data_IF_526508183899
#
_entry.id   IF_526508183899
#
_cell.length_a   1.000
_cell.length_b   1.000
_cell.length_c   1.000
_cell.angle_alpha   90.00
_cell.angle_beta   90.00
_cell.angle_gamma   90.00
#
_symmetry.space_group_name_H-M   'P 1'
#
loop_
_entity.id
_entity.type
_entity.pdbx_description
1 polymer ?
#
# COMPACT_ATOMS: atom_id res chain seq x y z
N UNK A 1 -27.40 -10.62 -74.72
CA UNK A 1 -26.53 -10.15 -73.87
C UNK A 1 -26.81 -9.66 -72.59
N UNK A 2 -27.62 -10.48 -71.62
CA UNK A 2 -28.46 -9.34 -70.60
C UNK A 2 -28.62 -10.34 -69.25
N UNK A 3 -27.65 -11.84 -69.27
CA UNK A 3 -27.91 -12.57 -68.26
C UNK A 3 -26.74 -12.15 -67.24
N UNK A 4 -25.72 -11.80 -67.67
CA UNK A 4 -24.18 -11.51 -67.13
C UNK A 4 -24.30 -10.40 -66.13
N UNK A 5 -25.34 -9.07 -65.74
CA UNK A 5 -25.80 -8.22 -65.01
C UNK A 5 -26.39 -8.65 -63.70
N UNK A 6 -27.05 -9.56 -63.58
CA UNK A 6 -28.22 -10.18 -62.46
C UNK A 6 -27.52 -10.51 -61.38
N UNK A 7 -25.83 -10.92 -61.56
CA UNK A 7 -25.23 -12.03 -60.56
C UNK A 7 -24.15 -10.76 -59.70
N UNK A 8 -24.17 -9.24 -60.99
CA UNK A 8 -23.08 -8.53 -59.67
C UNK A 8 -24.30 -7.44 -58.90
N UNK A 9 -25.66 -7.78 -59.09
CA UNK A 9 -26.23 -6.72 -58.10
C UNK A 9 -26.59 -7.28 -56.97
N UNK A 10 -26.62 -8.36 -57.05
CA UNK A 10 -27.20 -9.40 -55.29
C UNK A 10 -26.18 -9.38 -54.22
N UNK A 11 -24.81 -8.47 -53.79
CA UNK A 11 -24.06 -8.47 -52.69
C UNK A 11 -24.33 -7.11 -51.82
N UNK A 12 -25.41 -7.10 -51.44
CA UNK A 12 -26.04 -5.96 -50.67
C UNK A 12 -26.19 -6.48 -48.93
N UNK A 13 -26.78 -8.25 -49.08
CA UNK A 13 -26.80 -8.64 -47.97
C UNK A 13 -25.46 -9.02 -47.51
N UNK A 14 -24.38 -9.42 -48.43
CA UNK A 14 -23.03 -9.49 -47.43
C UNK A 14 -22.43 -8.39 -46.92
N UNK A 15 -22.81 -6.82 -47.68
CA UNK A 15 -21.72 -6.00 -47.00
C UNK A 15 -22.79 -5.61 -45.59
N UNK A 16 -24.00 -5.58 -45.65
CA UNK A 16 -24.45 -5.49 -44.47
C UNK A 16 -24.17 -6.80 -43.12
N UNK A 17 -24.08 -8.15 -43.70
CA UNK A 17 -23.77 -9.11 -42.69
C UNK A 17 -22.31 -8.66 -41.87
N UNK A 18 -20.79 -8.31 -43.00
CA UNK A 18 -19.51 -8.31 -42.96
C UNK A 18 -19.52 -6.83 -42.08
N UNK A 19 -20.27 -5.79 -42.54
CA UNK A 19 -20.39 -4.67 -41.46
C UNK A 19 -20.90 -4.61 -39.93
N UNK A 20 -21.48 -5.75 -40.12
CA UNK A 20 -22.12 -6.40 -38.67
C UNK A 20 -21.08 -6.84 -37.90
N UNK A 21 -20.43 -8.05 -38.48
CA UNK A 21 -19.23 -8.55 -37.92
C UNK A 21 -18.49 -8.09 -37.49
N UNK A 22 -17.68 -6.99 -38.15
CA UNK A 22 -16.31 -5.90 -38.02
C UNK A 22 -16.79 -5.24 -36.83
N UNK A 23 -18.06 -4.76 -37.00
CA UNK A 23 -18.37 -3.49 -35.46
C UNK A 23 -18.52 -4.95 -34.67
N UNK A 24 -19.24 -5.74 -34.53
CA UNK A 24 -19.32 -7.01 -33.16
C UNK A 24 -17.61 -7.21 -32.77
N UNK A 25 -16.71 -7.71 -33.50
CA UNK A 25 -15.17 -7.36 -34.00
C UNK A 25 -14.79 -6.67 -32.43
N UNK A 26 -14.76 -5.30 -33.42
CA UNK A 26 -14.42 -4.38 -32.69
C UNK A 26 -15.07 -3.39 -31.16
N UNK A 27 -15.89 -3.61 -31.28
CA UNK A 27 -16.83 -3.76 -29.51
C UNK A 27 -16.25 -4.79 -28.72
N UNK A 28 -16.03 -5.96 -28.90
CA UNK A 28 -15.32 -6.83 -28.42
C UNK A 28 -13.87 -6.52 -27.91
N UNK A 29 -13.26 -6.34 -29.21
CA UNK A 29 -11.33 -6.01 -28.48
C UNK A 29 -11.77 -4.53 -27.97
N UNK A 30 -12.56 -3.40 -27.90
CA UNK A 30 -12.55 -2.46 -26.82
C UNK A 30 -13.27 -2.79 -25.97
N UNK A 31 -14.18 -3.73 -25.32
CA UNK A 31 -14.48 -3.68 -24.21
C UNK A 31 -13.11 -4.73 -23.56
N UNK A 32 -12.57 -5.27 -24.30
CA UNK A 32 -11.52 -6.42 -23.54
C UNK A 32 -10.32 -5.69 -23.02
N UNK A 33 -9.94 -4.56 -24.17
CA UNK A 33 -8.77 -3.17 -23.48
C UNK A 33 -9.74 -2.66 -22.44
N UNK A 34 -10.40 -2.32 -22.54
CA UNK A 34 -11.22 -1.66 -21.29
C UNK A 34 -10.95 -2.54 -19.85
N UNK A 35 -11.50 -3.39 -20.18
CA UNK A 35 -11.02 -4.88 -19.08
C UNK A 35 -10.02 -5.36 -18.31
N UNK A 36 -8.90 -4.96 -19.42
CA UNK A 36 -7.68 -5.00 -18.84
C UNK A 36 -7.00 -3.87 -18.56
N UNK A 37 -7.16 -2.96 -18.56
CA UNK A 37 -7.22 -1.67 -17.73
C UNK A 37 -7.69 -1.26 -16.58
N UNK A 38 -8.73 -1.54 -16.53
CA UNK A 38 -9.73 -1.80 -15.06
C UNK A 38 -9.33 -2.60 -14.18
N UNK A 39 -8.45 -4.09 -14.61
CA UNK A 39 -8.61 -4.80 -14.13
C UNK A 39 -6.90 -4.33 -13.26
N UNK A 40 -6.31 -4.42 -14.41
CA UNK A 40 -4.75 -3.71 -14.27
C UNK A 40 -4.71 -2.74 -13.30
N UNK A 41 -5.40 -1.90 -12.53
CA UNK A 41 -5.56 -1.27 -11.65
C UNK A 41 -5.46 -2.23 -10.48
N UNK A 42 -4.28 -2.10 -9.98
CA UNK A 42 -4.06 -2.94 -8.54
C UNK A 42 -4.77 -2.07 -7.57
N UNK A 43 -5.29 -2.94 -6.92
CA UNK A 43 -6.04 -2.00 -5.44
C UNK A 43 -5.04 -1.41 -5.00
N UNK A 44 -5.39 0.35 -4.12
CA UNK A 44 -4.27 0.79 -3.75
C UNK A 44 -3.47 -0.03 -2.57
N UNK A 45 -2.48 -0.53 -2.88
CA UNK A 45 -1.84 -1.40 -1.66
C UNK A 45 -2.58 -1.25 0.15
N UNK A 46 -3.15 -2.36 0.31
CA UNK A 46 -4.05 -2.43 1.44
C UNK A 46 -2.83 -1.81 2.85
N UNK A 47 -2.91 -0.49 2.99
CA UNK A 47 -1.86 -0.02 4.17
C UNK A 47 -2.14 -0.15 5.45
N UNK A 48 -1.96 -1.05 6.62
CA UNK A 48 -2.75 -1.35 7.39
C UNK A 48 -2.86 0.01 8.20
N UNK A 49 -4.36 -0.04 8.50
CA UNK A 49 -4.48 1.22 9.35
C UNK A 49 -4.24 0.89 10.73
N UNK A 50 -3.17 1.20 11.67
CA UNK A 50 -3.10 1.14 13.31
C UNK A 50 -3.27 2.58 13.47
N UNK A 51 -3.69 2.91 15.19
CA UNK A 51 -3.48 3.60 16.15
C UNK A 51 -2.25 3.40 16.99
N UNK A 52 -1.01 4.59 16.41
CA UNK A 52 -0.45 3.96 17.96
C UNK A 52 0.12 5.13 18.43
N UNK A 53 0.13 4.69 19.98
CA UNK A 53 0.26 5.91 21.08
C UNK A 53 2.43 5.82 21.00
N UNK A 54 2.69 6.94 20.93
CA UNK A 54 3.89 6.97 21.50
C UNK A 54 4.49 8.11 22.52
N UNK A 55 5.55 7.60 23.29
CA UNK A 55 5.89 7.99 24.30
C UNK A 55 7.19 7.93 24.82
N UNK A 56 7.57 8.82 25.57
CA UNK A 56 9.59 9.06 26.24
C UNK A 56 9.54 9.06 27.41
N UNK A 57 10.46 8.54 27.78
CA UNK A 57 11.26 8.32 29.11
C UNK A 57 12.04 9.10 29.28
N UNK A 58 12.73 10.25 28.93
CA UNK A 58 14.05 10.89 29.33
C UNK A 58 15.15 9.73 30.40
N UNK A 59 14.51 9.39 31.69
CA UNK A 59 15.75 8.75 32.45
C UNK A 59 15.77 7.92 31.92
N UNK A 60 15.12 6.91 31.39
CA UNK A 60 15.65 5.54 30.65
C UNK A 60 16.22 5.38 29.15
N UNK A 61 16.17 6.81 28.35
CA UNK A 61 16.23 7.22 26.86
C UNK A 61 15.77 5.88 26.12
N UNK A 62 14.66 5.84 26.34
CA UNK A 62 13.54 4.98 25.55
C UNK A 62 12.69 5.59 25.84
N UNK A 63 11.81 5.12 23.89
CA UNK A 63 10.79 5.38 23.29
C UNK A 63 9.70 4.09 23.56
N UNK A 64 8.80 4.75 23.76
CA UNK A 64 7.71 3.45 23.84
C UNK A 64 6.30 4.18 23.07
N UNK A 65 6.80 2.64 22.11
CA UNK A 65 5.46 2.73 20.84
C UNK A 65 4.03 1.40 21.26
N UNK A 66 2.80 2.34 21.93
CA UNK A 66 1.86 1.09 21.94
C UNK A 66 0.98 0.63 21.27
N UNK A 67 0.86 0.05 20.51
CA UNK A 67 -0.80 -0.24 19.58
C UNK A 67 -2.34 -0.04 20.33
N UNK A 68 -2.88 1.06 20.18
CA UNK A 68 -4.20 1.55 20.67
C UNK A 68 -4.75 1.16 20.16
N UNK A 69 -4.97 0.81 19.22
CA UNK A 69 -6.24 0.56 17.54
C UNK A 69 -5.91 0.04 16.61
N UNK A 70 -7.25 -0.31 16.15
CA UNK A 70 -6.88 -0.30 14.32
C UNK A 70 -6.39 -1.68 14.12
N UNK A 71 -6.01 -2.20 12.91
CA UNK A 71 -5.21 -3.30 12.28
C UNK A 71 -4.48 -4.26 12.82
N UNK A 72 -4.17 -5.37 12.91
CA UNK A 72 -2.93 -5.95 13.49
C UNK A 72 -1.72 -5.89 12.64
N UNK A 73 -0.83 -5.79 13.19
CA UNK A 73 0.32 -5.40 12.33
C UNK A 73 1.77 -6.22 12.57
N UNK A 74 2.21 -7.04 11.38
CA UNK A 74 3.39 -7.79 11.26
C UNK A 74 4.20 -6.86 11.71
N UNK A 75 5.01 -7.42 12.52
CA UNK A 75 6.20 -6.96 12.68
C UNK A 75 7.58 -7.42 12.07
N UNK A 76 7.13 -8.44 11.58
CA UNK A 76 8.66 -8.71 9.86
C UNK A 76 7.79 -7.49 8.44
N UNK A 77 7.06 -6.99 8.56
CA UNK A 77 6.60 -6.11 7.39
C UNK A 77 6.97 -4.36 7.56
N UNK A 78 7.07 -4.15 9.03
CA UNK A 78 7.24 -3.14 9.40
C UNK A 78 8.64 -2.47 9.87
N UNK A 79 8.98 -1.21 9.44
CA UNK A 79 10.11 -0.66 9.27
C UNK A 79 9.82 0.70 10.71
N UNK A 80 10.78 1.02 11.66
CA UNK A 80 10.32 1.83 12.54
C UNK A 80 11.85 2.82 12.37
N UNK A 81 11.30 3.97 11.67
CA UNK A 81 12.25 5.25 11.48
C UNK A 81 12.14 6.19 12.91
N UNK A 82 13.09 6.37 13.51
CA UNK A 82 13.26 7.60 14.62
C UNK A 82 14.58 8.50 13.99
N UNK A 83 13.98 9.78 14.30
CA UNK A 83 14.81 10.67 13.83
C UNK A 83 14.57 11.92 15.44
N UNK A 84 16.30 11.70 16.00
CA UNK A 84 16.47 12.82 17.38
C UNK A 84 17.59 13.93 16.65
N UNK A 85 16.97 15.24 16.95
CA UNK A 85 17.59 16.49 16.53
C UNK A 85 18.11 15.87 15.09
N UNK A 86 17.75 15.49 14.04
CA UNK A 86 18.41 15.07 12.79
C UNK A 86 19.01 13.83 12.52
N UNK A 87 19.42 12.95 13.73
CA UNK A 87 20.19 11.81 13.49
C UNK A 87 19.12 10.86 13.43
N UNK A 88 19.20 10.08 12.60
CA UNK A 88 18.39 9.03 11.91
C UNK A 88 18.44 7.35 12.36
N UNK A 89 17.79 7.10 13.30
CA UNK A 89 18.02 5.62 13.47
C UNK A 89 16.58 4.57 13.44
N UNK A 90 17.37 3.76 12.36
CA UNK A 90 16.50 3.22 11.14
C UNK A 90 16.21 1.63 12.49
N UNK A 91 15.72 1.00 12.61
CA UNK A 91 14.93 -0.41 12.92
C UNK A 91 14.41 -1.10 12.34
N UNK A 92 14.78 -2.09 11.67
CA UNK A 92 14.76 -3.30 10.23
C UNK A 92 13.53 -4.09 10.91
N UNK A 93 12.56 -4.55 9.90
CA UNK A 93 11.56 -5.81 10.79
C UNK A 93 11.85 -6.57 11.02
N UNK A 94 13.17 -7.46 11.21
CA UNK A 94 13.70 -8.25 12.05
C UNK A 94 13.95 -7.76 13.55
N UNK A 95 14.39 -6.38 13.56
CA UNK A 95 14.38 -6.11 15.27
C UNK A 95 13.35 -5.55 15.88
N UNK A 96 12.17 -5.18 14.81
CA UNK A 96 11.17 -4.74 15.21
C UNK A 96 9.84 -6.14 15.79
N UNK A 97 10.09 -7.70 14.89
CA UNK A 97 9.61 -8.49 15.22
C UNK A 97 10.63 -9.37 16.51
N UNK A 98 11.44 -9.04 16.33
CA UNK A 98 12.22 -10.16 17.76
C UNK A 98 11.51 -9.16 19.14
N UNK A 99 11.39 -7.08 18.99
CA UNK A 99 10.87 -7.09 19.98
C UNK A 99 9.42 -7.15 20.26
N UNK A 100 8.40 -7.92 19.33
CA UNK A 100 7.14 -8.54 20.08
C UNK A 100 7.32 -10.14 19.93
N UNK A 101 5.99 -10.60 20.18
CA UNK A 101 5.75 -11.81 21.16
C UNK A 101 6.14 -12.97 20.05
N UNK A 102 5.61 -13.79 20.42
CA UNK A 102 6.16 -15.51 19.87
C UNK A 102 5.97 -15.44 18.50
N UNK A 103 4.62 -14.73 18.26
CA UNK A 103 4.01 -14.83 16.88
C UNK A 103 4.34 -13.26 16.10
N UNK A 104 5.27 -12.49 16.48
CA UNK A 104 6.22 -11.56 15.56
C UNK A 104 4.82 -10.32 15.10
N UNK A 105 3.66 -10.86 15.53
CA UNK A 105 2.65 -9.72 15.51
C UNK A 105 2.67 -8.65 16.60
N UNK A 106 2.19 -7.13 16.22
CA UNK A 106 1.46 -6.55 16.93
C UNK A 106 0.43 -6.32 17.13
N UNK A 107 -0.52 -6.48 18.79
CA UNK A 107 -1.66 -6.30 18.17
C UNK A 107 -2.04 -5.43 19.33
N UNK A 108 -3.13 -4.86 19.79
CA UNK A 108 -3.72 -4.35 20.58
C UNK A 108 -3.50 -4.27 21.64
N UNK A 109 -2.38 -2.78 22.70
CA UNK A 109 -1.87 -3.16 23.97
C UNK A 109 -1.07 -3.62 24.01
N UNK A 110 0.05 -4.23 22.75
CA UNK A 110 1.21 -4.20 23.31
C UNK A 110 2.61 -3.17 22.87
N UNK A 111 3.39 -2.83 23.69
CA UNK A 111 4.54 -2.30 23.70
C UNK A 111 5.70 -2.86 23.15
N UNK A 112 6.53 -1.78 22.22
CA UNK A 112 7.74 -1.79 21.69
C UNK A 112 8.45 -1.10 22.09
N UNK A 113 9.55 -1.05 22.80
CA UNK A 113 10.75 -0.03 23.25
C UNK A 113 11.95 -0.09 22.83
N UNK A 114 11.73 0.51 22.35
CA UNK A 114 13.20 1.25 21.46
C UNK A 114 14.14 1.94 22.70
N UNK A 115 15.12 2.13 22.57
CA UNK A 115 16.43 2.63 23.33
C UNK A 115 17.40 3.22 22.75
N UNK A 116 17.15 4.95 22.31
CA UNK A 116 17.71 5.46 22.37
C UNK A 116 18.04 6.64 22.83
N UNK A 117 19.36 7.33 22.85
CA UNK A 117 19.61 8.17 23.83
C UNK A 117 18.51 9.39 23.55
N UNK A 118 18.07 10.36 24.53
CA UNK A 118 17.40 10.98 24.54
C UNK A 118 17.53 12.85 25.13
N UNK A 119 17.58 13.50 25.08
CA UNK A 119 18.43 15.15 26.05
C UNK A 119 16.80 15.44 26.04
N UNK A 120 16.48 16.34 27.38
CA UNK A 120 15.67 17.12 27.26
C UNK A 120 15.39 18.67 26.06
N UNK A 121 14.41 18.60 26.03
CA UNK A 121 14.17 19.91 24.17
C UNK A 121 14.22 19.05 23.23
N UNK A 122 14.90 17.73 22.89
CA UNK A 122 14.92 16.91 21.65
C UNK A 122 13.58 17.03 20.92
N UNK A 123 13.65 16.87 19.88
CA UNK A 123 12.37 16.91 19.12
C UNK A 123 12.72 15.38 18.41
N UNK A 124 11.48 14.77 18.54
CA UNK A 124 11.74 12.95 17.85
C UNK A 124 10.59 12.92 16.67
N UNK A 125 11.25 12.81 15.91
CA UNK A 125 10.14 12.45 14.88
C UNK A 125 9.90 10.81 14.19
N UNK A 126 9.05 10.42 14.89
CA UNK A 126 8.69 8.74 14.56
C UNK A 126 7.92 8.31 13.13
N UNK A 127 8.60 7.96 12.32
CA UNK A 127 7.82 7.60 11.25
C UNK A 127 7.99 6.00 11.53
N UNK A 128 6.53 5.08 11.46
CA UNK A 128 6.04 3.89 10.67
C UNK A 128 6.51 3.65 9.19
N UNK A 129 7.04 2.75 8.54
CA UNK A 129 7.12 2.67 7.06
C UNK A 129 6.48 0.87 6.90
N UNK A 130 5.24 0.72 6.11
CA UNK A 130 5.15 -0.50 5.82
C UNK A 130 6.50 -1.23 4.35
N UNK A 131 7.05 -1.66 5.20
CA UNK A 131 8.15 -2.26 3.98
C UNK A 131 7.74 -2.87 2.28
N UNK A 132 6.34 -3.56 2.66
CA UNK A 132 5.68 -4.23 1.35
C UNK A 132 5.30 -3.18 0.62
N UNK A 133 4.77 -2.38 0.79
CA UNK A 133 4.15 -1.17 -0.12
C UNK A 133 4.72 0.37 0.24
N UNK A 134 6.03 0.07 1.10
CA UNK A 134 6.84 1.01 0.92
C UNK A 134 6.41 2.68 1.29
N UNK A 135 4.66 2.42 2.01
CA UNK A 135 4.29 3.76 2.09
C UNK A 135 4.49 4.02 4.14
N UNK A 136 3.94 5.31 4.29
CA UNK A 136 4.21 5.47 5.89
C UNK A 136 2.68 5.42 6.42
N UNK A 137 3.17 4.49 7.97
CA UNK A 137 1.43 4.28 8.03
C UNK A 137 1.15 5.30 8.72
N UNK A 138 2.30 5.87 9.72
CA UNK A 138 2.23 6.87 10.87
C UNK A 138 3.22 7.70 10.98
N UNK A 139 3.20 9.18 11.20
CA UNK A 139 3.82 10.28 11.22
C UNK A 139 3.68 10.70 13.25
N UNK A 140 4.16 10.58 13.61
CA UNK A 140 4.32 11.52 14.72
C UNK A 140 5.42 12.24 15.64
N UNK A 141 5.35 13.08 15.93
CA UNK A 141 6.16 14.13 16.10
C UNK A 141 5.75 14.49 18.09
N UNK A 142 6.80 14.51 18.57
CA UNK A 142 6.94 14.26 19.91
C UNK A 142 8.20 14.96 20.65
N UNK A 143 7.91 16.23 21.42
CA UNK A 143 8.74 16.67 21.87
C UNK A 143 9.55 16.10 23.44
N UNK A 144 10.53 15.59 23.86
CA UNK A 144 10.83 15.40 24.96
C UNK A 144 11.37 16.75 26.40
N UNK A 145 10.30 16.25 26.97
CA UNK A 145 9.70 17.37 28.31
C UNK A 145 10.36 17.59 29.57
#
# INVERSE_FOLDING_TARGET
>A
MYKLRKFIINCDGVSEVMGQVLLIGLVVIFFSFIGVFVFSYNSPDDIPHADLQVWMDETSDTVYLKHRGGEALSGNEIKVVVMVNGTRNEFSPENVSAKLGVDGVWEIGDVIEIGIPIENGDTVNLFLIHTPSNNVIQKMDVTAS
#
